data_IF_135989863442
#
_entry.id   IF_135989863442
#
_cell.length_a   1.000
_cell.length_b   1.000
_cell.length_c   1.000
_cell.angle_alpha   90.00
_cell.angle_beta   90.00
_cell.angle_gamma   90.00
#
_symmetry.space_group_name_H-M   'P 1'
#
loop_
_entity.id
_entity.type
_entity.pdbx_description
1 polymer ?
#
# COMPACT_ATOMS: atom_id res chain seq x y z
N UNK A 1 -12.74 -0.54 1.25
CA UNK A 1 -12.13 -0.20 2.41
C UNK A 1 -12.02 -1.37 3.36
N UNK A 2 -12.68 -2.46 3.25
CA UNK A 2 -12.69 -3.49 4.34
C UNK A 2 -11.25 -4.32 3.58
N UNK A 3 -11.03 -4.14 2.22
CA UNK A 3 -9.70 -5.09 2.09
C UNK A 3 -8.51 -4.49 2.59
N UNK A 4 -8.52 -3.21 2.69
CA UNK A 4 -7.57 -3.06 3.69
C UNK A 4 -6.94 -3.09 4.81
N UNK A 5 -7.96 -3.69 5.42
CA UNK A 5 -8.04 -3.98 7.26
C UNK A 5 -7.76 -5.62 7.20
N UNK A 6 -7.98 -6.25 5.87
CA UNK A 6 -8.23 -7.70 6.07
C UNK A 6 -6.69 -8.17 6.06
N UNK A 7 -6.81 -9.22 7.64
CA UNK A 7 -5.17 -10.13 7.63
C UNK A 7 -4.94 -10.97 6.51
N UNK A 8 -6.23 -11.85 6.05
CA UNK A 8 -6.30 -13.22 5.10
C UNK A 8 -6.39 -12.69 3.45
N UNK A 9 -5.39 -11.33 3.53
CA UNK A 9 -5.74 -10.92 1.97
C UNK A 9 -4.55 -11.57 0.74
N UNK A 10 -4.35 -12.42 0.75
CA UNK A 10 -3.68 -13.19 -0.45
C UNK A 10 -2.98 -12.26 -1.70
N UNK A 11 -2.01 -12.02 -1.56
CA UNK A 11 -1.67 -10.69 -2.35
C UNK A 11 -0.62 -11.55 -3.67
N UNK A 12 -1.51 -11.58 -5.01
CA UNK A 12 -1.20 -12.35 -6.03
C UNK A 12 -0.15 -12.11 -6.53
N UNK A 13 0.46 -13.28 -7.18
CA UNK A 13 1.87 -13.07 -7.50
C UNK A 13 2.17 -12.27 -8.71
N UNK A 14 0.84 -12.60 -9.77
CA UNK A 14 0.73 -11.82 -10.83
C UNK A 14 -0.73 -10.83 -11.07
N UNK A 15 -0.48 -10.39 -10.55
CA UNK A 15 -1.77 -8.95 -10.39
C UNK A 15 -0.71 -7.43 -10.59
N UNK A 16 -2.04 -6.48 -11.19
CA UNK A 16 -1.41 -4.95 -10.86
C UNK A 16 -1.15 -4.58 -9.64
N UNK A 17 0.10 -3.73 -9.78
CA UNK A 17 1.17 -3.46 -8.66
C UNK A 17 -0.02 -2.74 -7.23
N UNK A 18 -0.79 -2.01 -7.47
CA UNK A 18 -1.96 -1.56 -6.45
C UNK A 18 -2.71 -2.44 -5.38
N UNK A 19 -2.95 -3.66 -6.12
CA UNK A 19 -3.58 -4.86 -5.56
C UNK A 19 -1.89 -5.42 -4.89
N UNK A 20 -0.99 -6.02 -5.62
CA UNK A 20 0.21 -6.14 -4.40
C UNK A 20 0.24 -5.08 -3.26
N UNK A 21 0.86 -4.00 -3.75
CA UNK A 21 0.82 -2.71 -3.29
C UNK A 21 0.30 -2.58 -1.81
N UNK A 22 -1.30 -2.43 -1.96
CA UNK A 22 -2.24 -2.15 -0.76
C UNK A 22 -3.15 -3.31 -0.35
N UNK A 23 -2.86 -4.47 -0.93
CA UNK A 23 -3.93 -5.51 -0.83
C UNK A 23 -5.48 -5.23 -1.29
N UNK A 24 -5.30 -4.47 -2.05
CA UNK A 24 -6.89 -3.95 -2.82
C UNK A 24 -7.27 -4.85 -3.47
N UNK A 25 -8.71 -4.75 -3.79
CA UNK A 25 -9.35 -6.02 -4.41
C UNK A 25 -10.39 -5.31 -5.95
N UNK A 26 -10.91 -3.88 -5.28
CA UNK A 26 -11.18 -3.49 -6.40
C UNK A 26 -10.75 -1.67 -6.19
N UNK A 27 -10.43 -1.20 -7.27
CA UNK A 27 -10.07 -0.03 -6.84
C UNK A 27 -10.19 0.68 -8.90
N UNK A 28 -9.80 2.13 -8.24
CA UNK A 28 -9.74 2.90 -10.13
C UNK A 28 -8.69 4.23 -10.46
N UNK A 29 -8.37 3.75 -11.39
CA UNK A 29 -6.89 4.71 -11.89
C UNK A 29 -7.60 5.18 -12.95
N UNK A 30 -7.36 6.85 -12.59
CA UNK A 30 -6.74 7.51 -13.58
C UNK A 30 -5.46 7.85 -14.06
N UNK A 31 -5.54 7.69 -15.03
CA UNK A 31 -4.30 8.04 -16.01
C UNK A 31 -4.24 8.19 -17.34
N UNK A 32 -3.05 9.11 -17.83
CA UNK A 32 -3.11 10.24 -18.79
C UNK A 32 -3.30 9.31 -20.19
N UNK A 33 -4.15 9.58 -21.07
CA UNK A 33 -4.02 8.90 -21.98
C UNK A 33 -3.04 8.65 -23.07
N UNK A 34 -2.89 7.69 -23.85
CA UNK A 34 -1.62 7.35 -24.73
C UNK A 34 -0.86 8.37 -25.06
N UNK A 35 -1.81 9.74 -25.75
CA UNK A 35 -0.84 10.78 -26.37
C UNK A 35 -0.67 12.03 -25.14
N UNK A 36 -1.21 12.11 -24.02
CA UNK A 36 -1.26 12.95 -23.09
C UNK A 36 -0.02 13.20 -22.20
N UNK A 37 0.40 14.29 -22.03
CA UNK A 37 1.59 14.62 -21.14
C UNK A 37 1.45 13.75 -19.70
N UNK A 38 2.62 13.23 -19.09
CA UNK A 38 2.04 12.89 -17.76
C UNK A 38 2.13 14.04 -16.46
N UNK A 39 1.77 13.06 -15.22
CA UNK A 39 1.48 14.36 -14.38
C UNK A 39 2.67 14.45 -13.31
N UNK A 40 3.77 15.42 -14.05
CA UNK A 40 4.83 15.44 -13.73
C UNK A 40 4.77 16.46 -12.37
N UNK A 41 4.69 17.48 -12.10
CA UNK A 41 4.24 18.38 -11.24
C UNK A 41 3.32 18.46 -9.81
N UNK A 42 3.88 18.77 -9.34
CA UNK A 42 3.36 18.65 -7.54
C UNK A 42 2.14 19.67 -7.31
N UNK A 43 1.95 20.34 -8.41
CA UNK A 43 1.25 21.37 -8.66
C UNK A 43 -0.51 20.57 -9.12
N UNK A 44 0.09 19.70 -10.20
CA UNK A 44 -1.21 18.98 -11.18
C UNK A 44 -2.11 18.04 -10.24
N UNK A 45 -0.66 16.98 -9.65
CA UNK A 45 -0.80 16.09 -8.37
C UNK A 45 -1.92 16.57 -7.66
N UNK A 46 -1.95 17.54 -7.13
CA UNK A 46 -2.68 18.39 -6.02
C UNK A 46 -3.74 18.97 -6.42
N UNK A 47 -4.31 19.24 -7.42
CA UNK A 47 -4.89 19.78 -8.41
C UNK A 47 -6.04 18.12 -8.50
N UNK A 48 -5.30 17.19 -9.00
CA UNK A 48 -5.88 16.23 -9.46
C UNK A 48 -6.65 15.52 -7.84
N UNK A 49 -6.00 15.43 -6.83
CA UNK A 49 -6.00 14.84 -6.19
C UNK A 49 -7.31 14.98 -4.99
N UNK A 50 -7.14 17.03 -5.25
CA UNK A 50 -8.40 17.77 -4.79
C UNK A 50 -9.85 17.77 -5.41
N UNK A 51 -9.47 17.00 -6.38
CA UNK A 51 -10.21 16.89 -7.22
C UNK A 51 -11.28 15.67 -7.45
N UNK A 52 -10.40 14.76 -6.90
CA UNK A 52 -10.54 13.07 -6.56
C UNK A 52 -11.19 13.38 -5.34
N UNK A 53 -10.40 13.96 -4.25
CA UNK A 53 -11.81 14.25 -2.73
C UNK A 53 -12.51 14.26 -2.87
N UNK A 54 -13.16 15.56 -3.81
CA UNK A 54 -14.69 16.62 -3.55
C UNK A 54 -15.54 15.20 -4.45
N UNK A 55 -14.42 14.33 -5.76
CA UNK A 55 -15.76 13.35 -6.15
C UNK A 55 -16.20 12.60 -5.24
N UNK A 56 -15.15 11.95 -4.41
CA UNK A 56 -15.71 10.73 -3.27
C UNK A 56 -16.27 11.47 -2.34
N UNK A 57 -16.50 12.97 -1.89
CA UNK A 57 -17.10 13.32 -0.73
C UNK A 57 -18.53 13.80 -1.22
N UNK A 58 -18.68 13.76 -2.94
CA UNK A 58 -20.14 14.00 -4.02
C UNK A 58 -20.84 12.60 -4.01
N UNK A 59 -20.42 11.96 -4.39
CA UNK A 59 -20.62 10.50 -4.47
C UNK A 59 -20.76 9.93 -3.48
N UNK A 60 -20.17 9.47 -2.29
CA UNK A 60 -20.13 8.77 -1.35
C UNK A 60 -19.17 7.25 -1.56
N UNK A 61 -18.57 7.54 -2.76
CA UNK A 61 -17.78 6.33 -3.08
C UNK A 61 -17.07 6.15 -2.05
N UNK A 62 -16.88 4.79 -1.90
CA UNK A 62 -15.55 4.01 -1.28
C UNK A 62 -14.46 3.36 -1.57
N UNK A 63 -14.60 3.46 -2.91
CA UNK A 63 -13.45 2.63 -3.74
C UNK A 63 -12.58 3.61 -4.01
N UNK A 64 -11.10 3.03 -3.44
CA UNK A 64 -10.05 3.34 -3.57
C UNK A 64 -9.84 4.56 -4.95
N UNK A 65 -9.34 5.38 -5.05
CA UNK A 65 -9.35 6.09 -6.28
C UNK A 65 -7.96 6.64 -6.32
N UNK A 66 -7.27 6.16 -7.51
CA UNK A 66 -5.85 6.57 -8.05
C UNK A 66 -5.65 7.53 -9.07
N UNK A 67 -4.62 8.39 -9.13
CA UNK A 67 -3.88 9.05 -10.19
C UNK A 67 -2.47 8.44 -10.55
N UNK A 68 -2.29 8.28 -11.80
CA UNK A 68 -1.14 7.90 -12.50
C UNK A 68 0.07 9.21 -12.12
N UNK A 69 0.95 9.12 -11.57
CA UNK A 69 1.48 10.72 -11.66
C UNK A 69 3.12 9.90 -11.91
N UNK A 70 4.02 10.94 -12.36
CA UNK A 70 4.94 10.90 -13.17
C UNK A 70 5.09 9.87 -14.47
N UNK A 71 6.19 9.54 -15.03
CA UNK A 71 6.23 8.55 -16.26
C UNK A 71 5.63 7.35 -16.03
N UNK A 72 4.62 7.32 -17.04
CA UNK A 72 4.07 5.49 -16.61
C UNK A 72 4.85 4.25 -16.48
N UNK A 73 6.47 4.41 -17.03
CA UNK A 73 7.20 3.24 -16.81
C UNK A 73 7.56 3.08 -14.98
N UNK A 74 7.73 4.47 -14.23
CA UNK A 74 7.54 4.31 -12.76
C UNK A 74 6.47 3.62 -11.71
N UNK A 75 5.22 3.63 -12.56
CA UNK A 75 4.01 3.08 -11.72
C UNK A 75 3.97 3.89 -10.41
N UNK A 76 4.02 5.12 -10.51
CA UNK A 76 3.53 5.82 -9.17
C UNK A 76 2.35 6.26 -9.47
N UNK A 77 2.09 6.31 -8.09
CA UNK A 77 0.88 6.86 -7.81
C UNK A 77 0.08 7.38 -6.53
N UNK A 78 -0.42 8.02 -6.41
CA UNK A 78 -1.11 8.82 -5.50
C UNK A 78 -3.02 8.73 -5.35
N UNK A 79 -3.54 8.40 -4.36
CA UNK A 79 -4.97 8.16 -4.01
C UNK A 79 -5.35 8.80 -3.22
N UNK A 80 -6.99 8.24 -2.80
CA UNK A 80 -7.94 8.76 -1.49
C UNK A 80 -8.78 7.48 -1.42
N UNK A 81 -9.55 7.39 -0.45
CA UNK A 81 -10.71 6.54 -0.56
C UNK A 81 -10.89 7.70 0.98
N UNK A 82 -12.61 7.24 1.01
CA UNK A 82 -13.09 7.87 1.96
C UNK A 82 -14.24 6.91 2.70
N UNK A 83 -14.83 6.91 3.68
CA UNK A 83 -15.44 6.05 3.83
C UNK A 83 -16.08 6.73 5.44
N UNK A 84 -17.06 5.99 6.05
CA UNK A 84 -17.33 6.67 7.46
C UNK A 84 -16.82 6.96 8.58
N UNK A 85 -16.40 8.00 8.68
CA UNK A 85 -15.48 8.61 9.67
C UNK A 85 -13.94 7.85 9.69
N UNK A 86 -14.04 8.08 8.18
CA UNK A 86 -12.44 7.37 7.98
C UNK A 86 -11.68 8.22 6.25
N UNK A 87 -10.76 8.34 6.78
CA UNK A 87 -9.88 9.31 5.17
C UNK A 87 -8.62 8.44 5.23
N UNK A 88 -8.52 7.96 3.87
CA UNK A 88 -7.70 6.90 4.09
C UNK A 88 -6.58 7.33 2.63
N UNK A 89 -5.63 8.50 3.07
CA UNK A 89 -4.35 8.63 1.95
C UNK A 89 -3.29 7.37 1.26
N UNK A 90 -3.14 7.37 0.00
CA UNK A 90 -2.40 7.01 -0.74
C UNK A 90 -1.04 7.27 -1.13
N UNK A 91 0.00 6.97 -0.60
CA UNK A 91 0.81 7.79 -0.97
C UNK A 91 2.07 7.03 -1.34
N UNK A 92 2.44 7.35 -2.33
CA UNK A 92 3.91 6.28 -2.54
C UNK A 92 5.36 7.24 -2.90
N UNK A 93 6.67 6.51 -2.24
CA UNK A 93 8.08 7.59 -2.16
C UNK A 93 9.05 6.85 -3.16
N UNK A 94 9.60 7.49 -3.98
CA UNK A 94 10.53 6.47 -4.98
C UNK A 94 12.07 6.92 -3.99
N UNK A 95 12.42 5.70 -3.53
CA UNK A 95 13.56 5.99 -3.31
C UNK A 95 14.92 5.22 -4.04
N UNK A 96 16.06 6.50 -3.89
CA UNK A 96 17.35 5.79 -5.28
C UNK A 96 18.06 5.07 -4.79
N UNK A 97 17.94 5.12 -3.29
CA UNK A 97 18.49 4.39 -2.61
C UNK A 97 18.13 4.12 -0.96
N UNK A 98 17.61 3.09 -0.43
CA UNK A 98 16.70 2.82 0.64
C UNK A 98 18.47 3.13 1.86
N UNK A 99 17.56 4.28 2.65
CA UNK A 99 18.15 4.51 3.78
C UNK A 99 18.61 2.99 5.13
N UNK A 100 19.49 3.09 5.70
CA UNK A 100 19.89 2.00 6.22
C UNK A 100 19.20 1.60 7.79
N UNK A 101 18.03 2.68 8.18
CA UNK A 101 17.04 2.48 9.23
C UNK A 101 15.69 1.49 8.46
N UNK A 102 15.58 1.95 6.86
CA UNK A 102 14.13 1.62 6.71
C UNK A 102 14.51 0.02 5.80
N UNK A 103 15.57 -0.65 6.22
CA UNK A 103 16.42 -1.86 5.64
C UNK A 103 16.09 -3.09 6.82
N UNK A 104 15.71 -2.59 7.52
CA UNK A 104 14.50 -3.33 8.95
C UNK A 104 13.43 -3.63 9.48
N UNK A 105 12.96 -4.42 9.98
CA UNK A 105 11.49 -4.32 10.65
C UNK A 105 11.03 -3.62 11.49
N UNK A 106 11.86 -3.20 12.34
CA UNK A 106 12.00 -1.96 13.52
C UNK A 106 11.96 -1.06 12.93
N UNK A 107 12.72 -0.11 11.90
CA UNK A 107 12.93 0.84 11.63
C UNK A 107 11.41 1.69 10.69
N UNK A 108 10.94 0.19 10.28
CA UNK A 108 9.39 0.69 9.26
C UNK A 108 8.72 0.31 10.27
N UNK A 109 8.30 -0.22 11.77
CA UNK A 109 7.54 -0.15 12.84
C UNK A 109 7.62 1.67 13.31
N UNK A 110 9.21 2.07 13.40
CA UNK A 110 9.35 3.46 13.78
C UNK A 110 8.59 4.51 13.10
N UNK A 111 9.01 4.08 11.54
CA UNK A 111 8.41 5.22 10.39
C UNK A 111 6.72 5.24 10.97
N UNK A 112 5.91 3.95 10.84
CA UNK A 112 4.42 3.54 10.91
C UNK A 112 4.36 4.60 12.36
N UNK A 113 4.93 4.25 13.78
CA UNK A 113 4.39 4.91 14.93
C UNK A 113 4.04 6.58 14.75
N UNK A 114 5.38 7.10 13.86
CA UNK A 114 5.78 8.35 13.54
C UNK A 114 4.77 8.91 12.65
N UNK A 115 4.02 8.15 11.74
CA UNK A 115 3.40 8.63 10.24
C UNK A 115 1.69 8.80 11.54
N UNK A 116 1.69 7.48 12.44
CA UNK A 116 0.08 8.04 13.04
C UNK A 116 0.21 9.05 13.91
N UNK A 117 1.06 9.12 14.77
CA UNK A 117 1.04 10.60 15.56
C UNK A 117 0.43 10.05 16.76
N UNK A 118 0.06 8.95 17.23
CA UNK A 118 -0.93 8.63 18.14
C UNK A 118 0.10 9.54 19.58
N UNK A 119 -0.97 10.17 19.98
CA UNK A 119 -0.80 10.67 21.43
C UNK A 119 -0.07 9.60 23.10
N UNK A 120 -0.83 8.28 22.60
CA UNK A 120 -0.90 7.84 23.42
C UNK A 120 0.42 6.95 24.40
N UNK A 121 0.84 7.28 25.48
CA UNK A 121 1.70 6.90 25.91
C UNK A 121 0.91 5.77 26.98
N UNK A 122 1.62 4.34 26.92
CA UNK A 122 2.27 3.51 26.22
C UNK A 122 1.48 3.37 25.05
N UNK A 123 2.46 3.13 24.04
CA UNK A 123 1.46 3.37 22.46
C UNK A 123 0.95 1.77 22.66
N UNK A 124 -0.63 1.59 22.08
CA UNK A 124 -0.95 0.43 21.72
C UNK A 124 -0.13 -0.77 21.42
N UNK A 125 -0.09 -2.05 21.86
CA UNK A 125 0.57 -2.68 20.46
C UNK A 125 0.07 -2.75 18.95
N UNK A 126 1.13 -3.05 17.81
CA UNK A 126 0.97 -2.84 16.73
C UNK A 126 1.91 -4.31 16.36
N UNK A 127 0.59 -4.65 15.38
CA UNK A 127 0.64 -6.07 14.92
C UNK A 127 1.47 -5.60 13.46
N UNK A 128 2.58 -6.08 12.81
CA UNK A 128 3.18 -6.06 12.09
C UNK A 128 3.57 -7.33 10.97
N UNK A 129 3.53 -7.46 9.94
CA UNK A 129 3.67 -8.60 9.01
C UNK A 129 4.36 -8.14 7.75
N UNK A 130 5.86 -8.39 7.02
CA UNK A 130 6.46 -8.38 6.08
C UNK A 130 6.52 -9.78 5.72
N UNK A 131 6.08 -9.66 4.25
CA UNK A 131 6.22 -10.76 3.12
C UNK A 131 6.88 -10.58 2.56
N UNK A 132 8.16 -11.26 2.01
CA UNK A 132 9.22 -11.16 1.05
C UNK A 132 8.66 -12.18 -0.02
N UNK A 133 8.60 -11.10 -1.12
CA UNK A 133 9.20 -12.16 -2.62
C UNK A 133 10.14 -12.03 -3.72
N UNK A 134 10.33 -13.43 -3.52
CA UNK A 134 11.62 -13.57 -4.34
C UNK A 134 11.60 -13.36 -6.10
N UNK A 135 11.84 -13.59 -7.09
CA UNK A 135 12.18 -14.44 -8.58
C UNK A 135 13.34 -15.03 -8.55
N UNK A 136 12.93 -16.17 -8.74
CA UNK A 136 14.40 -17.01 -8.66
C UNK A 136 13.86 -17.08 -10.43
N UNK A 137 15.50 -17.44 -11.33
CA UNK A 137 16.00 -17.25 -12.38
C UNK A 137 16.50 -18.78 -12.50
N UNK A 138 16.32 -19.62 -13.37
CA UNK A 138 16.75 -20.91 -13.72
C UNK A 138 16.75 -22.25 -12.16
N UNK A 139 15.83 -22.05 -11.15
CA UNK A 139 15.86 -22.51 -9.88
C UNK A 139 15.91 -24.07 -9.66
N UNK A 140 15.13 -24.54 -11.22
CA UNK A 140 15.27 -26.26 -11.38
C UNK A 140 16.57 -26.43 -11.24
N UNK A 141 17.69 -25.91 -11.24
CA UNK A 141 19.22 -26.38 -11.82
C UNK A 141 19.73 -26.32 -9.97
N UNK A 142 18.91 -26.34 -8.86
CA UNK A 142 19.19 -26.08 -7.59
C UNK A 142 18.81 -27.21 -6.90
N UNK A 143 19.37 -27.75 -6.07
CA UNK A 143 18.46 -29.21 -4.87
C UNK A 143 18.28 -28.29 -3.44
N UNK A 144 16.79 -28.22 -3.90
CA UNK A 144 16.09 -27.40 -2.71
C UNK A 144 16.18 -28.66 -1.62
N UNK A 145 16.07 -27.92 -0.26
CA UNK A 145 16.14 -28.81 1.10
C UNK A 145 14.45 -29.24 0.86
N UNK A 146 13.39 -28.50 0.85
CA UNK A 146 11.96 -28.14 0.51
C UNK A 146 11.53 -28.31 -0.64
N UNK A 147 10.26 -28.85 -1.11
CA UNK A 147 9.82 -28.69 -2.12
C UNK A 147 9.36 -26.89 -2.49
N UNK A 148 9.80 -26.72 -3.77
CA UNK A 148 9.39 -25.21 -4.27
C UNK A 148 7.90 -25.05 -3.91
N UNK A 149 7.56 -24.14 -3.15
CA UNK A 149 6.55 -23.56 -3.31
C UNK A 149 5.84 -23.03 -4.69
N UNK A 150 4.73 -23.68 -5.32
CA UNK A 150 4.43 -23.11 -6.41
C UNK A 150 4.39 -21.59 -6.54
N UNK A 151 4.81 -21.17 -7.94
CA UNK A 151 4.70 -19.56 -9.01
C UNK A 151 5.51 -19.06 -7.94
N UNK A 152 6.21 -18.67 -8.07
CA UNK A 152 7.18 -17.51 -7.45
C UNK A 152 6.99 -15.69 -8.14
N UNK A 153 6.36 -14.87 -7.35
CA UNK A 153 6.56 -13.34 -8.32
C UNK A 153 6.85 -12.09 -7.38
N UNK A 154 7.72 -11.32 -7.40
CA UNK A 154 7.58 -9.95 -6.39
C UNK A 154 6.65 -9.33 -5.93
N UNK A 155 6.68 -8.90 -4.54
CA UNK A 155 6.11 -7.90 -4.26
C UNK A 155 7.06 -7.99 -2.44
N UNK A 156 7.66 -7.07 -2.04
CA UNK A 156 7.67 -6.87 -0.46
C UNK A 156 6.20 -5.81 -0.31
N UNK A 157 5.60 -6.49 0.60
CA UNK A 157 4.57 -5.92 1.39
C UNK A 157 4.78 -6.15 3.42
N UNK A 158 4.72 -4.24 3.22
CA UNK A 158 4.70 -4.14 4.92
C UNK A 158 3.07 -3.82 5.33
N UNK A 159 2.09 -4.86 5.93
CA UNK A 159 1.20 -4.59 6.25
C UNK A 159 1.45 -4.29 7.95
N UNK A 160 0.82 -3.12 8.18
CA UNK A 160 0.94 -2.33 9.45
C UNK A 160 -0.04 -2.00 10.08
N UNK A 161 -0.67 -2.67 11.29
CA UNK A 161 -2.23 -2.57 11.67
C UNK A 161 -1.81 -2.37 13.29
N UNK A 162 -2.57 -1.05 13.92
CA UNK A 162 -2.62 -0.80 15.34
C UNK A 162 -3.91 -2.15 15.72
N UNK A 163 -3.38 -2.67 16.68
CA UNK A 163 -4.54 -3.15 17.76
C UNK A 163 -4.94 -2.35 18.62
N UNK A 164 -6.40 -1.74 18.06
CA UNK A 164 -7.22 -1.17 18.62
C UNK A 164 -8.13 -2.29 19.24
N UNK A 165 -7.60 -3.39 20.19
CA UNK A 165 -8.50 -4.09 21.31
C UNK A 165 -9.39 -2.71 21.66
N UNK A 166 -10.55 -2.84 21.69
CA UNK A 166 -11.95 -2.60 22.87
C UNK A 166 -11.43 -3.40 23.49
N UNK A 167 -11.67 -3.45 25.05
CA UNK A 167 -11.77 -4.22 26.04
C UNK A 167 -13.41 -4.89 25.59
N UNK A 168 -13.83 -5.70 25.46
CA UNK A 168 -15.07 -6.19 26.20
C UNK A 168 -14.56 -7.72 27.18
N UNK A 169 -14.65 -6.76 28.31
CA UNK A 169 -14.70 -7.99 29.24
C UNK A 169 -16.05 -8.29 29.29
N UNK A 170 -16.16 -9.84 29.22
CA UNK A 170 -17.50 -11.02 30.05
C UNK A 170 -16.84 -11.81 30.37
N UNK A 171 -17.23 -11.87 32.21
CA UNK A 171 -16.97 -13.51 32.57
C UNK A 171 -16.86 -14.87 32.34
#
# INVERSE_FOLDING_TARGET
>A
MQDLLCMNNDFPPRAHCLVRWYGLREFVVIAPAAHCDAVLSESKCNLLLSSVSIALGNTGCQVPLFVQIHHKWRRMYVGECQGPGVRTDFEMVHLRKVPNQYTHLSGLLDIFKSKIGCPLTPLPPVSIAIRFTYVLQDWQQYFWPQQPPGEIFRTVFILLNIDGKENILRN
#
